data_IF_890132459458
#
_entry.id   IF_890132459458
#
_cell.length_a   1.000
_cell.length_b   1.000
_cell.length_c   1.000
_cell.angle_alpha   90.00
_cell.angle_beta   90.00
_cell.angle_gamma   90.00
#
_symmetry.space_group_name_H-M   'P 1'
#
loop_
_entity.id
_entity.type
_entity.pdbx_description
1 polymer ?
#
# COMPACT_ATOMS: atom_id res chain seq x y z
N UNK A 1 -1.53 39.72 -12.61
CA UNK A 1 -1.05 38.12 -13.05
C UNK A 1 -0.69 37.52 -11.50
N UNK A 2 -1.66 36.58 -11.35
CA UNK A 2 -1.22 35.64 -10.01
C UNK A 2 -0.48 34.26 -10.74
N UNK A 3 0.33 33.66 -10.29
CA UNK A 3 0.68 32.85 -10.61
C UNK A 3 1.44 32.06 -9.68
N UNK A 4 0.92 32.08 -8.02
CA UNK A 4 1.32 31.75 -6.60
C UNK A 4 0.70 31.30 -5.99
N UNK A 5 -0.89 30.59 -6.50
CA UNK A 5 -1.68 29.93 -5.81
C UNK A 5 -1.65 28.20 -6.71
N UNK A 6 -0.88 27.44 -6.48
CA UNK A 6 -1.17 25.88 -6.70
C UNK A 6 -0.29 25.32 -6.15
N UNK A 7 1.00 25.55 -5.53
CA UNK A 7 1.66 24.45 -4.57
C UNK A 7 1.71 24.37 -3.57
N UNK A 8 0.62 25.06 -2.70
CA UNK A 8 0.39 24.45 -1.22
C UNK A 8 -0.89 24.21 -0.30
N UNK A 9 -1.46 23.40 -1.39
CA UNK A 9 -2.57 22.41 -1.10
C UNK A 9 -2.29 20.84 -1.19
N UNK A 10 -1.10 20.32 -0.95
CA UNK A 10 -0.79 18.77 -1.17
C UNK A 10 -0.31 18.10 -0.26
N UNK A 11 -0.02 19.26 1.35
CA UNK A 11 -0.92 18.79 2.39
C UNK A 11 -1.75 18.95 3.16
N UNK A 12 -2.84 18.20 2.13
CA UNK A 12 -3.89 17.57 3.32
C UNK A 12 -3.16 16.27 4.45
N UNK A 13 -3.65 16.33 5.41
CA UNK A 13 -3.65 15.76 6.25
C UNK A 13 -3.72 13.86 5.54
N UNK A 14 -2.74 13.43 5.21
CA UNK A 14 -2.73 12.13 4.10
C UNK A 14 -4.07 11.00 4.59
N UNK A 15 -5.25 11.03 3.75
CA UNK A 15 -5.76 9.74 4.26
C UNK A 15 -5.35 8.79 4.14
N UNK A 16 -6.19 8.54 5.19
CA UNK A 16 -5.60 7.17 5.94
C UNK A 16 -4.93 6.25 4.85
N UNK A 17 -5.80 6.23 3.35
CA UNK A 17 -5.60 5.48 2.61
C UNK A 17 -4.09 5.94 1.81
N UNK A 18 -4.22 6.78 1.32
CA UNK A 18 -2.30 7.38 1.03
C UNK A 18 -1.57 7.04 1.58
N UNK A 19 -1.71 6.76 3.03
CA UNK A 19 -0.61 6.13 4.10
C UNK A 19 -0.17 5.06 3.64
N UNK A 20 -1.47 3.82 4.00
CA UNK A 20 -1.79 2.14 3.76
C UNK A 20 -1.22 1.76 2.23
N UNK A 21 -1.37 2.65 1.18
CA UNK A 21 -1.01 2.56 -0.22
C UNK A 21 -0.43 2.99 0.00
N UNK A 22 0.73 3.64 0.38
CA UNK A 22 2.53 3.71 -0.17
C UNK A 22 2.52 2.65 0.81
N UNK A 23 2.70 2.00 2.07
CA UNK A 23 3.15 0.94 2.76
C UNK A 23 2.89 -0.06 1.76
N UNK A 24 1.93 -0.47 1.67
CA UNK A 24 1.77 -1.54 0.49
C UNK A 24 2.35 -1.75 -0.88
N UNK A 25 3.08 -0.16 -1.24
CA UNK A 25 3.44 0.05 -2.51
C UNK A 25 5.33 -0.17 -1.86
N UNK A 26 5.53 0.47 -1.51
CA UNK A 26 6.77 -0.45 -0.57
C UNK A 26 7.19 -1.81 -0.25
N UNK A 27 6.16 -2.45 0.61
CA UNK A 27 6.76 -3.93 0.98
C UNK A 27 6.26 -4.38 -0.13
N UNK A 28 5.60 -4.13 -1.26
CA UNK A 28 5.49 -4.85 -2.47
C UNK A 28 6.98 -5.18 -3.12
N UNK A 29 7.40 -3.30 -3.44
CA UNK A 29 8.64 -3.70 -3.87
C UNK A 29 9.95 -4.32 -3.13
N UNK A 30 10.01 -4.41 -2.02
CA UNK A 30 10.53 -5.26 -1.33
C UNK A 30 10.91 -6.17 -1.66
N UNK A 31 9.33 -6.73 -1.50
CA UNK A 31 9.32 -8.64 -1.89
C UNK A 31 9.65 -9.12 -3.37
N UNK A 32 9.23 -7.89 -4.25
CA UNK A 32 9.51 -8.01 -5.56
C UNK A 32 11.17 -8.77 -5.91
N UNK A 33 11.91 -7.31 -4.92
CA UNK A 33 13.15 -7.32 -5.11
C UNK A 33 14.23 -8.73 -4.55
N UNK A 34 13.20 -9.30 -3.34
CA UNK A 34 14.20 -10.22 -2.66
C UNK A 34 13.15 -11.62 -3.61
N UNK A 35 12.70 -11.47 -4.58
CA UNK A 35 11.68 -13.05 -4.84
C UNK A 35 12.87 -13.12 -6.41
N UNK A 36 13.18 -11.98 -7.08
CA UNK A 36 14.03 -12.14 -7.81
C UNK A 36 15.40 -12.31 -7.67
N UNK A 37 15.93 -12.08 -6.51
CA UNK A 37 17.39 -12.21 -5.61
C UNK A 37 16.99 -13.95 -5.52
N UNK A 38 16.98 -14.68 -6.36
CA UNK A 38 17.04 -16.20 -6.15
C UNK A 38 18.45 -16.99 -6.11
N UNK A 39 19.58 -15.87 -6.16
CA UNK A 39 20.94 -16.53 -5.44
C UNK A 39 21.06 -15.51 -4.07
N UNK A 40 20.35 -15.00 -3.54
CA UNK A 40 19.86 -14.99 -1.74
C UNK A 40 19.41 -16.25 -1.32
N UNK A 41 19.75 -17.08 -0.71
CA UNK A 41 19.46 -18.13 0.23
C UNK A 41 18.59 -17.69 1.54
N UNK A 42 18.42 -16.47 1.40
CA UNK A 42 17.90 -15.86 2.87
C UNK A 42 16.50 -15.99 2.74
N UNK A 43 15.80 -17.12 2.86
CA UNK A 43 14.89 -17.73 2.89
C UNK A 43 13.91 -16.98 4.38
N UNK A 44 14.71 -16.17 5.13
CA UNK A 44 14.03 -15.81 6.69
C UNK A 44 13.91 -14.27 6.44
N UNK A 45 14.50 -13.67 5.19
CA UNK A 45 13.81 -12.03 4.51
C UNK A 45 13.00 -12.22 4.00
N UNK A 46 12.97 -13.39 2.82
CA UNK A 46 12.22 -13.46 1.80
C UNK A 46 10.57 -14.24 2.80
N UNK A 47 10.54 -14.74 3.97
CA UNK A 47 9.58 -14.66 4.94
C UNK A 47 9.00 -13.90 5.74
N UNK A 48 9.61 -13.17 5.98
CA UNK A 48 9.48 -11.49 6.19
C UNK A 48 8.67 -10.78 5.74
N UNK A 49 9.26 -10.52 4.55
CA UNK A 49 8.80 -9.44 3.48
C UNK A 49 7.23 -9.99 2.90
N UNK A 50 6.83 -11.28 2.26
CA UNK A 50 5.91 -12.32 2.60
C UNK A 50 4.54 -11.86 3.37
N UNK A 51 5.30 -11.54 4.65
CA UNK A 51 4.23 -11.88 5.48
C UNK A 51 3.89 -9.61 5.70
N UNK A 52 5.02 -8.83 5.39
CA UNK A 52 4.96 -7.70 5.57
C UNK A 52 3.91 -7.29 4.26
N UNK A 53 4.10 -7.76 3.50
CA UNK A 53 3.07 -7.45 2.11
C UNK A 53 1.73 -7.69 2.34
N UNK A 54 1.56 -9.23 2.58
CA UNK A 54 0.18 -9.80 3.52
C UNK A 54 -0.34 -8.89 4.46
N UNK A 55 0.17 -8.00 5.57
CA UNK A 55 0.04 -7.56 6.75
C UNK A 55 -0.91 -5.81 5.68
N UNK A 56 0.27 -5.21 5.04
CA UNK A 56 -0.28 -4.16 4.30
C UNK A 56 -1.37 -4.22 3.09
N UNK A 57 -1.59 -5.11 2.85
CA UNK A 57 -2.98 -5.84 1.78
C UNK A 57 -4.26 -5.77 2.74
N UNK A 58 -3.78 -7.04 3.69
CA UNK A 58 -5.09 -6.62 4.64
C UNK A 58 -5.20 -4.81 5.29
N UNK A 59 -4.52 -4.24 6.00
CA UNK A 59 -4.79 -3.19 6.32
C UNK A 59 -5.35 -1.89 5.17
N UNK A 60 -4.82 -2.02 3.98
CA UNK A 60 -5.18 -1.13 2.78
C UNK A 60 -6.80 -1.69 2.71
N UNK A 61 -6.94 -2.90 2.72
CA UNK A 61 -8.39 -3.59 1.99
C UNK A 61 -9.77 -3.10 3.47
N UNK A 62 -9.03 -3.23 4.65
CA UNK A 62 -9.97 -2.74 5.57
C UNK A 62 -10.18 -1.64 5.69
N UNK A 63 -9.40 -0.38 5.48
CA UNK A 63 -9.44 0.43 5.29
C UNK A 63 -10.87 0.87 4.34
N UNK A 64 -10.52 0.41 3.02
CA UNK A 64 -11.63 0.44 2.00
C UNK A 64 -12.82 -0.08 2.00
N UNK A 65 -12.62 -1.14 3.45
CA UNK A 65 -14.52 -1.93 3.48
C UNK A 65 -15.12 -0.84 4.98
N UNK A 66 -14.05 -0.45 5.35
CA UNK A 66 -14.44 0.93 6.57
C UNK A 66 -15.16 2.08 5.74
N UNK A 67 -14.63 2.33 4.54
CA UNK A 67 -15.09 3.37 4.16
C UNK A 67 -16.26 3.23 2.84
N UNK A 68 -16.88 2.06 3.19
CA UNK A 68 -17.57 1.34 2.15
C UNK A 68 -17.72 0.83 1.00
N UNK A 69 -16.50 0.86 0.97
CA UNK A 69 -15.90 0.33 -0.73
C UNK A 69 -15.68 -1.07 -0.43
N UNK A 70 -16.68 -1.99 -0.07
CA UNK A 70 -17.31 -3.45 -0.34
C UNK A 70 -17.54 -3.55 -1.90
N UNK A 71 -17.54 -3.83 -2.51
CA UNK A 71 -18.36 -4.69 -3.38
C UNK A 71 -19.13 -5.51 -2.58
N UNK A 72 -20.26 -5.01 -3.06
CA UNK A 72 -21.89 -5.50 -2.54
C UNK A 72 -22.28 -6.58 -4.14
N UNK A 73 -21.31 -7.23 -4.01
CA UNK A 73 -21.85 -8.50 -5.22
C UNK A 73 -23.39 -8.40 -5.14
N UNK A 74 -23.87 -7.48 -5.99
CA UNK A 74 -25.71 -7.27 -6.16
C UNK A 74 -26.23 -8.31 -6.32
N UNK A 75 -27.16 -8.86 -5.50
CA UNK A 75 -27.60 -10.29 -5.38
C UNK A 75 -28.40 -10.44 -7.16
N UNK A 76 -28.23 -11.16 -8.19
CA UNK A 76 -29.13 -10.76 -9.20
C UNK A 76 -30.30 -12.41 -8.95
#
# INVERSE_FOLDING_TARGET
>A
MNVLKMTSELSSPLHPDNRLARRLACAKARLDGLERDTASKDQSALAAARVEFSLASRALADALIAQGLHVSESDD
#
